data_IF_925036556181
#
_entry.id   IF_925036556181
#
_cell.length_a   1.000
_cell.length_b   1.000
_cell.length_c   1.000
_cell.angle_alpha   90.00
_cell.angle_beta   90.00
_cell.angle_gamma   90.00
#
_symmetry.space_group_name_H-M   'P 1'
#
loop_
_entity.id
_entity.type
_entity.pdbx_description
1 polymer ?
#
# COMPACT_ATOMS: atom_id res chain seq x y z
N UNK A 1 -14.77 -5.77 13.52
CA UNK A 1 -13.34 -5.62 13.05
C UNK A 1 -13.29 -3.98 12.81
N UNK A 2 -12.03 -3.81 13.03
CA UNK A 2 -11.54 -1.92 12.74
C UNK A 2 -11.47 -2.21 11.53
N UNK A 3 -12.02 -0.73 11.01
CA UNK A 3 -11.90 -0.27 9.43
C UNK A 3 -10.41 -0.72 9.18
N UNK A 4 -9.35 -0.80 9.44
CA UNK A 4 -8.05 -1.20 9.53
C UNK A 4 -8.45 -2.59 8.70
N UNK A 5 -8.32 -3.18 9.66
CA UNK A 5 -8.51 -4.82 9.71
C UNK A 5 -9.59 -5.07 8.53
N UNK A 6 -10.32 -4.42 8.24
CA UNK A 6 -11.31 -4.73 6.98
C UNK A 6 -10.55 -4.88 6.13
N UNK A 7 -10.04 -3.19 5.53
CA UNK A 7 -9.01 -3.08 4.81
C UNK A 7 -7.92 -3.81 4.50
N UNK A 8 -7.18 -4.56 5.18
CA UNK A 8 -6.29 -5.22 5.25
C UNK A 8 -6.55 -6.97 5.01
N UNK A 9 -7.92 -7.44 5.05
CA UNK A 9 -8.69 -8.45 4.71
C UNK A 9 -8.90 -8.45 3.51
N UNK A 10 -9.57 -6.87 2.78
CA UNK A 10 -9.66 -7.00 1.05
C UNK A 10 -8.05 -6.97 0.29
N UNK A 11 -6.83 -6.86 1.22
CA UNK A 11 -5.58 -7.26 0.62
C UNK A 11 -5.58 -8.67 0.63
N UNK A 12 -5.67 -9.76 1.38
CA UNK A 12 -5.70 -10.46 1.13
C UNK A 12 -5.57 -11.69 0.30
N UNK A 13 -4.62 -12.28 -0.38
CA UNK A 13 -3.16 -12.02 -0.14
C UNK A 13 -2.78 -10.60 -0.84
N UNK A 14 -1.51 -10.25 -0.24
CA UNK A 14 -1.37 -8.92 -0.22
C UNK A 14 -0.69 -8.20 -1.80
N UNK A 15 -0.41 -9.36 -2.35
CA UNK A 15 0.55 -9.31 -3.82
C UNK A 15 0.07 -10.51 -4.71
N UNK A 16 -0.18 -10.31 -5.57
CA UNK A 16 -0.28 -11.09 -6.52
C UNK A 16 0.86 -11.99 -7.64
N UNK A 17 1.21 -12.71 -7.60
CA UNK A 17 2.51 -13.63 -7.15
C UNK A 17 2.64 -14.35 -8.73
N UNK A 18 2.85 -13.67 -10.14
CA UNK A 18 3.15 -14.66 -11.52
C UNK A 18 3.90 -15.62 -10.91
N UNK A 19 4.09 -16.85 -11.00
CA UNK A 19 4.62 -17.63 -10.93
C UNK A 19 5.26 -18.46 -12.88
N UNK A 20 6.60 -18.26 -12.91
CA UNK A 20 6.69 -19.21 -14.39
C UNK A 20 6.49 -20.47 -13.79
N UNK A 21 6.02 -21.68 -15.23
CA UNK A 21 6.20 -22.66 -15.15
C UNK A 21 7.11 -23.20 -15.19
N UNK A 22 8.37 -23.24 -15.33
CA UNK A 22 9.92 -23.14 -15.05
C UNK A 22 11.01 -21.88 -14.90
N UNK A 23 11.31 -21.68 -13.63
CA UNK A 23 12.37 -20.92 -13.63
C UNK A 23 13.62 -20.82 -14.40
N UNK A 24 13.25 -19.88 -15.30
CA UNK A 24 14.97 -20.27 -15.96
C UNK A 24 15.73 -18.72 -16.04
N UNK A 25 15.15 -17.31 -15.85
CA UNK A 25 15.57 -16.34 -15.54
C UNK A 25 16.15 -15.95 -14.28
N UNK A 26 17.03 -15.37 -14.56
CA UNK A 26 17.85 -14.77 -13.23
C UNK A 26 16.98 -13.76 -12.84
N UNK A 27 15.78 -13.23 -13.53
CA UNK A 27 15.85 -11.35 -13.21
C UNK A 27 14.03 -11.57 -12.72
N UNK A 28 13.75 -11.39 -11.67
CA UNK A 28 12.70 -10.91 -10.93
C UNK A 28 11.70 -9.62 -10.72
N UNK A 29 10.90 -9.48 -11.30
CA UNK A 29 9.86 -8.33 -11.73
C UNK A 29 9.27 -7.92 -10.83
N UNK A 30 8.94 -6.51 -10.67
CA UNK A 30 8.37 -5.98 -9.38
C UNK A 30 7.44 -4.86 -9.75
N UNK A 31 6.15 -4.92 -9.38
CA UNK A 31 5.26 -4.00 -9.29
C UNK A 31 4.36 -3.49 -8.13
N UNK A 32 5.06 -2.87 -7.39
CA UNK A 32 4.94 -2.03 -6.48
C UNK A 32 3.52 -1.11 -6.19
N UNK A 33 3.16 -0.17 -7.33
CA UNK A 33 2.58 1.17 -7.35
C UNK A 33 1.20 0.19 -8.53
N UNK A 34 1.09 -1.00 -9.15
CA UNK A 34 0.29 -1.12 -10.23
C UNK A 34 -1.35 -1.29 -8.77
N UNK A 35 -1.09 -1.60 -7.95
CA UNK A 35 -2.24 -2.03 -7.05
C UNK A 35 -3.20 -1.30 -6.91
N UNK A 36 -4.62 -1.78 -7.12
CA UNK A 36 -6.21 -0.54 -7.09
C UNK A 36 -7.32 -1.23 -6.58
N UNK A 37 -6.76 -1.99 -5.51
CA UNK A 37 -7.92 -2.64 -4.45
C UNK A 37 -8.08 -1.19 -3.66
N UNK A 38 -9.44 -0.35 -3.22
CA UNK A 38 -9.70 0.58 -2.80
C UNK A 38 -10.78 0.23 -1.75
N UNK A 39 -9.99 -0.51 -0.40
CA UNK A 39 -11.64 -1.37 0.27
C UNK A 39 -12.41 0.49 0.87
N UNK A 40 -13.34 -0.12 1.09
CA UNK A 40 -15.06 1.14 1.23
C UNK A 40 -14.57 1.22 2.72
N UNK A 41 -13.64 0.95 4.17
CA UNK A 41 -13.23 1.13 4.70
C UNK A 41 -12.02 2.29 4.63
N UNK A 42 -11.27 2.32 3.64
CA UNK A 42 -10.23 2.81 3.64
C UNK A 42 -11.00 4.39 2.62
N UNK A 43 -11.52 4.40 1.38
CA UNK A 43 -12.27 5.21 0.91
C UNK A 43 -13.43 6.28 1.57
N UNK A 44 -14.19 5.60 3.26
CA UNK A 44 -14.72 6.07 3.76
C UNK A 44 -13.69 7.47 4.71
N UNK A 45 -12.29 7.51 4.70
CA UNK A 45 -11.52 7.73 5.64
C UNK A 45 -10.72 8.65 4.82
N UNK A 46 -10.46 8.10 3.28
CA UNK A 46 -9.59 9.17 2.53
C UNK A 46 -10.08 10.72 2.00
N UNK A 47 -9.08 11.42 2.30
CA UNK A 47 -9.40 13.07 1.75
C UNK A 47 -9.42 13.36 0.50
N UNK A 48 -8.37 13.00 -0.81
CA UNK A 48 -8.90 12.59 -2.09
C UNK A 48 -10.16 11.45 -2.54
N UNK A 49 -10.44 12.08 -3.02
CA UNK A 49 -11.85 10.91 -3.77
C UNK A 49 -10.92 10.01 -4.15
N UNK A 50 -11.87 9.11 -5.32
CA UNK A 50 -11.30 7.85 -5.94
C UNK A 50 -11.05 7.99 -7.21
N UNK A 51 -11.18 9.27 -7.74
CA UNK A 51 -10.37 9.70 -9.05
C UNK A 51 -9.19 10.11 -8.47
N UNK A 52 -8.90 10.83 -7.85
CA UNK A 52 -7.69 11.62 -6.85
C UNK A 52 -6.43 10.51 -6.79
N UNK A 53 -7.49 9.53 -5.79
CA UNK A 53 -6.55 8.57 -5.48
C UNK A 53 -5.76 7.77 -6.59
N UNK A 54 -6.31 7.56 -7.91
CA UNK A 54 -6.33 6.84 -9.04
C UNK A 54 -5.02 7.73 -9.90
N UNK A 55 -5.17 8.92 -9.72
CA UNK A 55 -4.03 9.56 -10.48
C UNK A 55 -2.65 9.12 -9.92
N UNK A 56 -2.03 8.38 -8.41
CA UNK A 56 -0.91 7.94 -7.75
C UNK A 56 -0.60 5.98 -8.19
N UNK A 57 -1.48 5.45 -8.88
CA UNK A 57 -1.18 4.34 -9.77
C UNK A 57 -0.12 4.56 -10.98
N UNK A 58 0.24 3.34 -10.51
CA UNK A 58 1.57 3.37 -11.91
C UNK A 58 0.33 2.10 -12.83
N UNK A 59 -0.50 2.29 -13.41
CA UNK A 59 -1.91 1.62 -14.12
C UNK A 59 -1.47 0.70 -14.88
N UNK A 60 -1.75 -0.15 -14.52
CA UNK A 60 -1.53 -1.40 -15.46
C UNK A 60 0.07 -1.60 -15.90
N UNK A 61 0.47 -1.23 -15.06
CA UNK A 61 2.65 -2.07 -14.82
C UNK A 61 2.58 -3.67 -14.85
N UNK A 62 1.56 -4.03 -14.27
CA UNK A 62 1.44 -5.35 -13.54
C UNK A 62 0.97 -6.04 -15.08
N UNK A 63 -0.40 -5.91 -15.37
CA UNK A 63 -0.69 -6.00 -16.85
C UNK A 63 0.72 -6.17 -18.30
N UNK A 64 1.62 -4.99 -18.29
CA UNK A 64 2.13 -4.96 -19.19
C UNK A 64 3.45 -5.88 -19.07
N UNK A 65 3.65 -6.06 -17.50
CA UNK A 65 4.58 -7.16 -17.20
C UNK A 65 4.41 -8.55 -17.01
N UNK A 66 3.25 -8.95 -17.17
CA UNK A 66 2.62 -9.98 -16.80
C UNK A 66 3.25 -11.17 -18.02
N UNK A 67 3.18 -10.87 -19.27
CA UNK A 67 3.62 -11.95 -20.13
C UNK A 67 5.67 -12.41 -19.56
N UNK A 68 6.19 -11.73 -18.44
CA UNK A 68 7.40 -12.04 -18.00
C UNK A 68 7.37 -13.57 -17.63
N UNK A 69 6.68 -13.95 -16.71
CA UNK A 69 6.38 -15.51 -16.33
C UNK A 69 6.24 -16.34 -17.42
N UNK A 70 5.85 -16.14 -18.93
CA UNK A 70 6.32 -16.83 -19.68
C UNK A 70 7.25 -17.19 -20.69
N UNK A 71 8.32 -15.91 -20.01
CA UNK A 71 9.23 -16.40 -20.42
C UNK A 71 10.35 -16.56 -19.56
N UNK A 72 10.00 -17.42 -18.09
CA UNK A 72 10.58 -17.90 -16.92
C UNK A 72 11.27 -17.04 -16.02
N UNK A 73 10.26 -15.73 -16.23
CA UNK A 73 10.48 -14.65 -15.14
C UNK A 73 9.35 -14.65 -14.35
N UNK A 74 9.85 -14.39 -12.94
CA UNK A 74 8.54 -14.37 -11.78
C UNK A 74 7.88 -12.48 -11.64
N UNK A 75 6.66 -11.95 -11.71
CA UNK A 75 6.76 -10.74 -11.58
C UNK A 75 5.82 -10.86 -9.95
N UNK A 76 6.29 -10.22 -9.22
CA UNK A 76 5.06 -9.69 -7.83
C UNK A 76 4.47 -8.22 -8.16
N UNK A 77 3.08 -8.33 -7.91
CA UNK A 77 2.41 -7.00 -8.50
C UNK A 77 1.89 -6.70 -6.44
N UNK A 78 1.56 -5.72 -6.86
CA UNK A 78 1.07 -5.11 -5.58
C UNK A 78 -1.05 -4.91 -5.55
N UNK A 79 -1.60 -5.86 -4.36
CA UNK A 79 -2.80 -5.07 -4.77
C UNK A 79 -3.27 -4.14 -3.98
N UNK A 80 -2.69 -3.27 -3.10
CA UNK A 80 -2.96 -2.53 -2.50
C UNK A 80 -2.32 -1.18 -2.94
N UNK A 81 -2.92 0.26 -3.10
CA UNK A 81 -2.33 1.24 -3.66
C UNK A 81 -1.56 1.80 -3.09
N UNK A 82 -0.50 2.22 -3.87
CA UNK A 82 0.95 2.81 -2.88
C UNK A 82 0.78 4.32 -2.01
N UNK A 83 -0.75 4.81 -2.47
CA UNK A 83 -1.41 5.92 -1.61
C UNK A 83 -1.99 5.26 -0.06
N UNK A 84 -1.87 4.16 -0.16
CA UNK A 84 -2.10 3.27 1.42
C UNK A 84 -0.75 2.89 1.92
N UNK A 85 0.09 2.09 1.27
CA UNK A 85 1.19 2.04 1.73
C UNK A 85 2.17 2.27 0.23
N UNK A 86 3.58 2.43 0.27
CA UNK A 86 4.40 2.60 -0.35
C UNK A 86 5.41 1.92 -0.07
N UNK A 87 5.64 0.72 -0.45
CA UNK A 87 6.55 -0.40 -0.55
C UNK A 87 7.79 0.49 -1.29
N UNK A 88 7.84 0.98 -2.16
CA UNK A 88 9.44 1.61 -3.15
C UNK A 88 9.97 2.84 -1.33
N UNK A 89 9.00 2.93 -0.49
CA UNK A 89 9.93 3.66 0.45
C UNK A 89 10.64 3.04 1.86
N UNK A 90 11.57 3.59 2.50
CA UNK A 90 11.28 2.84 3.58
C UNK A 90 10.84 3.62 4.71
N UNK A 91 10.84 2.67 5.68
CA UNK A 91 9.81 3.39 6.94
C UNK A 91 10.22 4.90 7.26
N UNK A 92 11.53 4.82 7.24
CA UNK A 92 12.12 5.73 7.59
C UNK A 92 11.83 7.60 6.37
N UNK A 93 11.81 7.26 5.19
CA UNK A 93 11.24 8.47 4.68
C UNK A 93 9.99 8.88 4.63
N UNK A 94 9.37 8.84 5.57
CA UNK A 94 8.33 10.07 6.25
C UNK A 94 8.91 11.24 6.24
N UNK A 95 7.81 11.91 5.43
CA UNK A 95 8.08 13.48 6.26
C UNK A 95 8.05 13.90 7.72
N UNK A 96 9.19 14.53 8.00
CA UNK A 96 9.58 14.73 9.39
C UNK A 96 8.35 15.64 10.03
N UNK A 97 7.13 16.10 9.69
CA UNK A 97 6.25 16.56 10.12
C UNK A 97 5.29 15.72 10.41
N UNK A 98 5.38 14.43 9.67
CA UNK A 98 4.33 13.45 9.63
C UNK A 98 4.28 12.56 10.56
N UNK A 99 5.51 12.40 11.01
CA UNK A 99 6.00 11.64 12.50
C UNK A 99 5.01 12.50 13.72
N UNK A 100 4.76 11.41 14.10
CA UNK A 100 3.93 11.67 15.32
C UNK A 100 5.40 11.84 16.79
N UNK A 101 5.42 13.27 17.27
CA UNK A 101 6.05 13.94 18.38
C UNK A 101 5.54 12.67 19.25
N UNK A 102 6.87 12.09 19.36
CA UNK A 102 6.99 11.10 20.81
C UNK A 102 6.32 11.36 21.91
N UNK A 103 5.70 10.63 22.13
CA UNK A 103 4.98 10.39 23.43
C UNK A 103 6.13 9.98 24.29
N UNK A 104 6.49 10.83 25.55
CA UNK A 104 7.69 10.40 26.22
C UNK A 104 7.61 9.06 26.78
N UNK A 105 8.51 8.05 27.06
CA UNK A 105 8.57 6.77 27.64
C UNK A 105 8.42 5.97 26.57
N UNK A 106 8.43 5.82 25.17
CA UNK A 106 8.08 4.22 24.70
C UNK A 106 9.60 4.53 23.72
N UNK A 107 10.65 3.77 23.57
CA UNK A 107 11.55 3.07 22.57
C UNK A 107 10.13 2.42 21.50
N UNK A 108 10.87 2.44 20.26
CA UNK A 108 10.62 1.10 19.27
C UNK A 108 10.09 1.89 18.52
N UNK A 109 10.49 2.48 17.01
CA UNK A 109 9.96 2.52 15.93
C UNK A 109 8.59 1.65 15.25
N UNK A 110 7.63 1.81 14.68
CA UNK A 110 6.30 1.74 13.89
C UNK A 110 6.06 2.09 12.83
N UNK A 111 5.54 1.57 11.99
CA UNK A 111 5.32 2.37 10.37
C UNK A 111 3.68 2.20 9.78
N UNK A 112 3.99 2.78 9.00
CA UNK A 112 2.52 3.29 7.91
C UNK A 112 1.72 4.55 8.08
N UNK A 113 1.52 4.96 7.72
CA UNK A 113 0.68 5.78 7.49
C UNK A 113 -0.06 6.78 5.49
N UNK A 114 -1.34 6.60 6.13
CA UNK A 114 -2.08 7.28 5.13
C UNK A 114 -2.73 8.55 5.71
N UNK A 115 -3.18 9.90 5.50
CA UNK A 115 -3.57 10.77 5.92
C UNK A 115 -5.41 10.32 5.50
N UNK A 116 -5.90 10.03 6.92
CA UNK A 116 -7.20 9.76 6.98
C UNK A 116 -8.12 10.87 7.47
N UNK A 117 -9.10 11.53 6.53
CA UNK A 117 -9.79 12.50 7.62
C UNK A 117 -10.35 11.98 8.99
N UNK A 118 -10.03 12.72 10.27
CA UNK A 118 -10.31 12.41 11.41
C UNK A 118 -12.07 11.95 11.74
N UNK A 119 -12.63 11.51 12.70
CA UNK A 119 -14.06 11.15 13.14
C UNK A 119 -15.01 12.82 13.76
N UNK A 120 -13.65 13.75 13.53
CA UNK A 120 -14.29 14.97 14.36
C UNK A 120 -13.50 16.22 13.81
N UNK A 121 -14.39 17.04 13.51
CA UNK A 121 -13.90 18.29 13.11
C UNK A 121 -12.48 19.04 13.84
N UNK A 122 -11.53 19.67 13.13
CA UNK A 122 -10.54 20.37 13.44
C UNK A 122 -9.25 19.53 14.06
N UNK A 123 -9.03 18.20 14.29
CA UNK A 123 -8.18 17.90 14.70
C UNK A 123 -8.07 16.36 13.97
N UNK A 124 -6.60 16.30 12.86
CA UNK A 124 -6.12 15.49 12.61
C UNK A 124 -5.57 13.63 13.36
N UNK A 125 -6.10 12.92 13.20
CA UNK A 125 -5.50 11.74 14.14
C UNK A 125 -5.16 10.51 13.36
N UNK A 126 -3.49 10.52 13.56
CA UNK A 126 -3.46 9.05 13.14
C UNK A 126 -3.51 7.76 13.61
N UNK A 127 -4.41 6.91 12.99
CA UNK A 127 -4.68 5.93 13.45
C UNK A 127 -4.05 4.32 13.70
N UNK A 128 -3.82 4.11 14.86
CA UNK A 128 -3.12 3.28 15.56
C UNK A 128 -4.18 2.05 15.49
N UNK A 129 -3.69 1.00 14.94
CA UNK A 129 -4.34 -0.30 14.98
C UNK A 129 -3.56 -0.92 16.49
N UNK A 130 -4.82 -1.62 16.87
CA UNK A 130 -3.90 -2.51 17.93
C UNK A 130 -2.92 -3.88 17.57
#
# INVERSE_FOLDING_TARGET
>A
MTPEAQSLAEFDPPTRLYRPKVWTSPVVFASPHSGNIYPASFLARALPNLQDLRRNEDIYIDRLFKPTSRWGAPLLAARFPRCFVDVNRAPGELPGEWREKTVPGTAGWKTGWVLCRPLYPGKYRFIKSR
#
